data_IF_183447850091
#
_entry.id   IF_183447850091
#
_cell.length_a   1.000
_cell.length_b   1.000
_cell.length_c   1.000
_cell.angle_alpha   90.00
_cell.angle_beta   90.00
_cell.angle_gamma   90.00
#
_symmetry.space_group_name_H-M   'P 1'
#
loop_
_entity.id
_entity.type
_entity.pdbx_description
1 polymer ?
#
# COMPACT_ATOMS: atom_id res chain seq x y z
N UNK A 1 -12.97 -31.57 26.74
CA UNK A 1 -13.23 -31.10 25.32
C UNK A 1 -12.65 -29.87 25.30
N UNK A 2 -11.23 -29.59 25.20
CA UNK A 2 -10.89 -27.90 24.66
C UNK A 2 -11.75 -27.98 23.50
N UNK A 3 -12.41 -27.26 23.32
CA UNK A 3 -13.14 -26.33 22.34
C UNK A 3 -11.88 -25.66 21.64
N UNK A 4 -11.34 -25.75 20.75
CA UNK A 4 -10.84 -24.56 19.96
C UNK A 4 -11.46 -24.28 19.08
N UNK A 5 -11.67 -22.90 19.87
CA UNK A 5 -12.43 -21.63 18.85
C UNK A 5 -11.42 -21.40 18.39
N UNK A 6 -11.50 -21.92 16.84
CA UNK A 6 -10.59 -21.53 16.11
C UNK A 6 -9.83 -20.25 15.54
N UNK A 7 -8.78 -20.11 15.58
CA UNK A 7 -8.10 -18.77 14.75
C UNK A 7 -8.93 -18.00 13.75
N UNK A 8 -10.39 -19.13 13.20
CA UNK A 8 -10.64 -18.49 11.97
C UNK A 8 -12.10 -17.50 12.49
N UNK A 9 -12.36 -17.29 13.68
CA UNK A 9 -13.05 -16.18 14.62
C UNK A 9 -12.77 -15.21 14.43
N UNK A 10 -11.15 -14.87 14.95
CA UNK A 10 -10.73 -14.05 14.78
C UNK A 10 -10.28 -13.03 13.75
N UNK A 11 -9.89 -13.92 12.78
CA UNK A 11 -10.09 -13.16 11.42
C UNK A 11 -11.44 -12.96 10.13
N UNK A 12 -12.96 -13.40 10.94
CA UNK A 12 -13.92 -12.95 10.82
C UNK A 12 -13.99 -12.04 10.94
N UNK A 13 -13.74 -11.02 12.03
CA UNK A 13 -14.32 -10.20 12.90
C UNK A 13 -13.64 -8.92 12.72
N UNK A 14 -12.05 -8.89 11.34
CA UNK A 14 -11.51 -7.42 11.37
C UNK A 14 -12.04 -7.45 9.93
N UNK A 15 -12.15 -5.96 10.14
CA UNK A 15 -12.75 -4.95 8.47
C UNK A 15 -11.41 -5.47 7.48
N UNK A 16 -11.98 -5.89 6.14
CA UNK A 16 -11.44 -6.80 5.21
C UNK A 16 -11.46 -5.49 4.13
N UNK A 17 -12.16 -4.94 4.11
CA UNK A 17 -12.48 -3.89 2.70
C UNK A 17 -12.24 -2.40 3.81
N UNK A 18 -12.26 -1.04 2.94
CA UNK A 18 -12.30 -0.09 3.42
C UNK A 18 -12.66 0.91 2.07
N UNK A 19 -13.77 1.70 2.26
CA UNK A 19 -14.25 2.67 0.91
C UNK A 19 -12.79 3.79 0.68
N UNK A 20 -12.40 4.38 -0.37
CA UNK A 20 -11.31 5.52 -0.87
C UNK A 20 -12.00 6.56 0.39
N UNK A 21 -12.99 6.82 0.81
CA UNK A 21 -13.98 7.95 1.27
C UNK A 21 -13.90 8.08 3.12
N UNK A 22 -13.72 6.18 3.51
CA UNK A 22 -13.15 5.34 4.64
C UNK A 22 -11.72 5.70 5.29
N UNK A 23 -10.88 5.78 3.86
CA UNK A 23 -9.57 5.71 4.34
C UNK A 23 -9.16 7.23 4.37
N UNK A 24 -9.76 8.40 3.26
CA UNK A 24 -10.27 9.97 4.26
C UNK A 24 -10.29 10.15 5.18
N UNK A 25 -11.38 10.16 5.45
CA UNK A 25 -12.04 9.89 7.07
C UNK A 25 -10.89 9.50 8.21
N UNK A 26 -10.64 8.24 7.86
CA UNK A 26 -9.09 8.06 9.08
C UNK A 26 -7.80 8.02 9.19
N UNK A 27 -7.84 9.07 8.10
CA UNK A 27 -6.56 10.05 7.99
C UNK A 27 -6.72 11.24 7.92
N UNK A 28 -7.74 11.72 7.66
CA UNK A 28 -8.41 12.97 8.71
C UNK A 28 -8.74 13.45 9.88
N UNK A 29 -8.74 12.06 10.99
CA UNK A 29 -9.08 11.93 11.80
C UNK A 29 -10.27 12.15 11.98
N UNK A 30 -11.24 11.83 11.40
CA UNK A 30 -12.93 11.77 11.76
C UNK A 30 -13.33 10.37 11.72
N UNK A 31 -12.43 9.90 11.34
CA UNK A 31 -13.06 8.31 11.93
C UNK A 31 -12.19 8.00 12.78
N UNK A 32 -11.91 7.46 14.04
CA UNK A 32 -11.19 7.11 15.25
C UNK A 32 -11.51 5.86 15.95
N UNK A 33 -12.97 5.49 15.23
CA UNK A 33 -12.87 4.59 16.01
C UNK A 33 -12.89 2.78 14.66
N UNK A 34 -12.36 1.85 14.95
CA UNK A 34 -13.09 0.81 13.69
C UNK A 34 -14.03 0.12 14.48
N UNK A 35 -15.27 0.21 14.80
CA UNK A 35 -16.50 0.17 15.32
C UNK A 35 -17.38 0.96 13.77
N UNK A 36 -16.90 2.06 13.67
CA UNK A 36 -17.53 3.21 13.00
C UNK A 36 -17.71 2.46 11.09
N UNK A 37 -16.56 1.52 10.67
CA UNK A 37 -16.29 1.03 10.02
C UNK A 37 -16.18 -0.84 9.53
N UNK A 38 -17.24 -0.90 10.64
CA UNK A 38 -17.93 -2.34 10.83
C UNK A 38 -16.75 -3.22 11.58
N UNK A 39 -15.78 -2.72 12.22
CA UNK A 39 -14.53 -3.39 12.85
C UNK A 39 -15.01 -3.59 15.05
N UNK A 40 -13.76 -4.07 15.40
CA UNK A 40 -14.23 -4.24 16.47
C UNK A 40 -14.55 -2.48 17.38
N UNK A 41 -14.73 -2.34 18.65
CA UNK A 41 -14.72 -1.23 19.44
C UNK A 41 -13.17 -1.11 19.52
N UNK A 42 -12.77 -0.14 19.02
CA UNK A 42 -11.13 -0.12 18.80
C UNK A 42 -10.63 0.99 18.60
N UNK A 43 -10.07 1.66 18.82
CA UNK A 43 -9.08 3.13 18.76
C UNK A 43 -8.65 2.85 17.31
N UNK A 44 -8.45 3.64 15.95
CA UNK A 44 -7.39 3.46 14.96
C UNK A 44 -6.36 3.78 15.16
N UNK A 45 -5.37 2.96 14.98
CA UNK A 45 -3.76 3.78 15.61
C UNK A 45 -3.34 4.20 13.50
N UNK A 46 -3.47 5.52 13.21
CA UNK A 46 -3.17 4.99 11.90
C UNK A 46 -1.64 5.93 11.92
N UNK A 47 -0.93 5.10 10.95
CA UNK A 47 0.58 5.01 10.85
C UNK A 47 0.80 6.28 10.17
N UNK A 48 1.85 7.06 9.39
CA UNK A 48 2.16 8.21 8.40
C UNK A 48 3.64 7.71 7.77
N UNK A 49 4.10 8.35 7.04
CA UNK A 49 5.40 8.88 7.13
C UNK A 49 5.85 9.92 6.81
N UNK A 50 7.03 10.54 7.57
CA UNK A 50 7.49 11.73 7.17
C UNK A 50 7.39 12.77 5.84
N UNK A 51 6.81 13.88 6.16
CA UNK A 51 6.50 14.80 4.99
C UNK A 51 7.58 14.32 3.75
N UNK A 52 8.77 14.47 4.30
CA UNK A 52 10.14 14.43 3.25
C UNK A 52 9.81 12.90 2.40
N UNK A 53 9.26 12.42 3.14
CA UNK A 53 9.65 10.38 2.07
C UNK A 53 8.57 10.34 0.92
N UNK A 54 9.32 9.85 0.17
CA UNK A 54 8.77 9.26 -1.57
C UNK A 54 7.25 8.48 -1.24
N UNK A 55 7.16 7.85 0.07
CA UNK A 55 5.83 6.90 0.50
C UNK A 55 4.90 7.69 0.82
N UNK A 56 5.22 9.14 1.44
CA UNK A 56 3.98 9.86 2.04
C UNK A 56 3.67 10.89 0.76
N UNK A 57 4.85 11.43 0.18
CA UNK A 57 4.33 12.11 -0.98
C UNK A 57 3.13 11.14 -1.90
N UNK A 58 3.95 9.71 -2.11
CA UNK A 58 2.53 8.91 -3.05
C UNK A 58 1.46 9.18 -2.28
N UNK A 59 1.37 8.68 -1.48
CA UNK A 59 0.42 8.41 -0.38
C UNK A 59 -0.97 9.54 -0.35
N UNK A 60 -0.15 10.58 -0.52
CA UNK A 60 -1.09 12.09 -0.16
C UNK A 60 -1.51 12.20 -1.84
N UNK A 61 -0.44 12.02 -2.41
CA UNK A 61 -1.16 12.25 -4.07
C UNK A 61 -2.56 11.43 -4.45
N UNK A 62 -2.09 10.02 -4.17
CA UNK A 62 -3.37 8.95 -4.67
C UNK A 62 -4.51 8.76 -3.70
N UNK A 63 -4.10 9.00 -2.47
CA UNK A 63 -5.31 9.06 -1.78
C UNK A 63 -5.99 10.39 -0.73
N UNK A 64 -4.86 11.26 -0.22
CA UNK A 64 -5.14 12.36 0.43
C UNK A 64 -5.99 13.29 -0.75
N UNK A 65 -5.09 13.86 -1.43
CA UNK A 65 -5.14 14.54 -2.70
C UNK A 65 -5.22 15.89 -1.87
N UNK A 66 -6.08 16.74 -1.95
CA UNK A 66 -6.46 18.29 -1.39
C UNK A 66 -7.41 18.24 -0.35
N UNK A 67 -7.67 16.82 0.79
CA UNK A 67 -8.85 16.68 1.21
C UNK A 67 -7.15 16.96 2.64
N UNK A 68 -8.19 16.75 3.68
CA UNK A 68 -7.70 16.98 5.02
C UNK A 68 -6.49 16.11 5.57
N UNK A 69 -5.61 16.18 6.07
CA UNK A 69 -4.69 15.29 6.91
C UNK A 69 -4.41 15.24 7.99
N UNK A 70 -4.57 14.75 8.86
CA UNK A 70 -4.36 14.89 10.55
C UNK A 70 -3.20 14.56 10.38
N UNK A 71 -2.22 15.46 11.86
CA UNK A 71 -0.77 15.47 12.12
C UNK A 71 -0.49 14.15 12.74
N UNK A 72 0.20 13.64 12.26
CA UNK A 72 0.49 12.18 13.06
C UNK A 72 1.46 12.42 14.20
N UNK A 73 1.42 11.66 15.36
CA UNK A 73 1.95 11.96 16.54
C UNK A 73 3.67 11.10 15.51
N UNK A 74 4.97 11.95 16.51
CA UNK A 74 5.94 11.61 15.95
C UNK A 74 6.36 10.44 16.19
N UNK A 75 5.82 9.33 17.16
CA UNK A 75 5.95 7.85 17.11
C UNK A 75 5.02 7.33 15.91
N UNK A 76 4.55 7.90 15.51
CA UNK A 76 3.54 7.11 14.24
C UNK A 76 3.74 7.47 13.00
N UNK A 77 5.00 8.43 13.36
CA UNK A 77 6.00 8.62 11.59
C UNK A 77 7.44 8.31 11.37
N UNK A 78 7.39 6.68 11.48
CA UNK A 78 8.95 5.83 11.10
C UNK A 78 9.43 6.84 9.78
N UNK A 79 10.44 6.55 10.00
CA UNK A 79 11.84 7.26 9.13
C UNK A 79 12.08 6.52 7.75
N UNK A 80 11.86 5.07 8.11
CA UNK A 80 12.20 4.14 7.25
C UNK A 80 11.06 2.90 6.85
N UNK A 81 10.58 2.46 5.90
CA UNK A 81 9.50 1.93 5.43
C UNK A 81 9.43 0.55 6.24
N UNK A 82 10.64 -0.31 6.69
CA UNK A 82 10.53 -1.65 6.89
C UNK A 82 10.02 -0.80 8.65
N UNK A 83 10.24 0.40 9.38
CA UNK A 83 10.10 0.75 10.67
C UNK A 83 8.45 0.96 10.49
N UNK A 84 8.13 1.60 9.57
CA UNK A 84 6.68 1.40 9.62
C UNK A 84 6.10 0.32 9.42
N UNK A 85 6.82 -1.18 8.58
CA UNK A 85 5.38 -2.22 8.78
C UNK A 85 5.70 -2.83 10.15
N UNK A 86 7.45 -2.73 10.78
CA UNK A 86 7.53 -3.16 11.59
C UNK A 86 6.66 -2.75 13.10
N UNK A 87 6.37 -1.41 13.18
CA UNK A 87 5.71 -1.01 14.16
C UNK A 87 4.11 -0.95 14.01
N UNK A 88 3.79 -1.33 12.48
CA UNK A 88 2.37 -1.97 12.10
C UNK A 88 2.30 -3.10 13.13
N UNK A 89 3.13 -4.12 12.86
CA UNK A 89 2.93 -5.85 13.18
C UNK A 89 3.16 -5.90 14.00
N UNK A 90 4.09 -5.10 15.20
CA UNK A 90 4.11 -4.76 16.61
C UNK A 90 3.67 -4.53 17.95
N UNK A 91 2.73 -3.39 17.08
CA UNK A 91 2.15 -2.47 17.89
C UNK A 91 1.02 -3.19 18.79
N UNK A 92 2.03 -3.30 20.13
CA UNK A 92 1.02 -3.87 21.07
C UNK A 92 0.36 -4.86 21.20
N UNK A 93 0.49 -5.96 20.30
CA UNK A 93 -0.03 -7.01 19.61
C UNK A 93 -1.58 -6.87 18.99
N UNK A 94 -1.90 -5.33 18.78
CA UNK A 94 -2.87 -4.84 18.51
C UNK A 94 -3.73 -4.94 17.12
N UNK A 95 -4.75 -5.22 16.93
CA UNK A 95 -5.41 -5.46 15.51
C UNK A 95 -6.08 -3.91 15.21
N UNK A 96 -5.55 -3.06 15.63
CA UNK A 96 -6.00 -1.58 15.49
C UNK A 96 -5.19 -1.01 14.87
N UNK A 97 -3.86 -0.82 14.62
CA UNK A 97 -2.82 -0.52 13.71
C UNK A 97 -2.91 -0.39 12.31
N UNK A 98 -3.53 0.79 11.20
CA UNK A 98 -3.09 0.88 9.95
C UNK A 98 -1.83 1.58 9.33
N UNK A 99 -1.61 1.33 8.16
CA UNK A 99 -0.63 2.10 7.64
C UNK A 99 -0.44 1.75 6.10
N UNK A 100 0.51 2.30 5.37
CA UNK A 100 0.19 2.09 3.80
C UNK A 100 1.92 1.57 3.27
N UNK A 101 2.05 1.15 2.64
CA UNK A 101 2.95 0.60 1.65
C UNK A 101 3.44 0.29 0.28
N UNK A 102 4.17 0.42 -0.71
CA UNK A 102 4.18 0.21 -2.00
C UNK A 102 4.26 -1.70 -1.67
N UNK A 103 2.58 -1.65 -2.35
CA UNK A 103 2.30 -3.59 -2.63
C UNK A 103 3.59 -4.40 -2.62
N UNK A 104 4.73 -4.26 -3.25
CA UNK A 104 5.75 -5.20 -3.63
C UNK A 104 6.49 -5.01 -2.77
N UNK A 105 6.57 -3.96 -2.36
CA UNK A 105 7.44 -3.81 -0.63
C UNK A 105 6.63 -5.06 0.26
N UNK A 106 5.72 -4.83 0.15
CA UNK A 106 4.79 -5.74 1.08
C UNK A 106 5.20 -7.42 1.09
N UNK A 107 4.51 -7.40 -0.25
CA UNK A 107 4.72 -8.99 -0.60
C UNK A 107 5.66 -9.57 -1.42
N UNK A 108 6.82 -8.90 -1.73
CA UNK A 108 7.75 -9.69 -2.09
C UNK A 108 9.06 -9.32 -0.91
N UNK A 109 9.60 -7.96 -0.52
CA UNK A 109 10.95 -7.99 0.52
C UNK A 109 10.42 -7.58 1.40
N UNK A 110 9.79 -7.21 2.20
CA UNK A 110 9.28 -7.31 3.40
C UNK A 110 7.93 -7.76 4.03
N UNK A 111 7.13 -9.04 3.82
CA UNK A 111 6.02 -9.94 4.51
C UNK A 111 6.71 -9.88 5.77
N UNK A 112 5.35 -9.67 6.67
CA UNK A 112 5.66 -10.28 8.52
C UNK A 112 4.44 -10.96 8.59
N UNK A 113 4.34 -11.59 9.63
CA UNK A 113 3.42 -12.44 10.08
C UNK A 113 2.67 -11.08 10.79
N UNK A 114 1.00 -11.85 10.53
CA UNK A 114 0.13 -10.28 11.27
C UNK A 114 -0.52 -9.47 10.45
N UNK A 115 0.27 -9.19 9.44
CA UNK A 115 0.18 -7.91 9.00
C UNK A 115 -1.06 -8.68 7.17
N UNK A 116 -1.95 -8.21 7.04
CA UNK A 116 -2.96 -8.15 6.44
C UNK A 116 -3.19 -7.05 5.06
N UNK A 117 -3.28 -6.95 4.08
CA UNK A 117 -3.65 -6.12 2.78
C UNK A 117 -4.94 -5.56 2.91
N UNK A 118 -5.47 -5.05 3.43
CA UNK A 118 -6.61 -4.45 2.75
C UNK A 118 -7.41 -4.15 1.95
N UNK A 119 -8.40 -4.95 1.28
CA UNK A 119 -9.52 -3.97 0.05
C UNK A 119 -9.81 -2.95 0.36
N UNK A 120 -9.50 -1.84 -1.06
CA UNK A 120 -10.37 -0.70 -1.33
C UNK A 120 -11.59 -0.94 -2.38
N UNK A 121 -12.46 -0.41 -2.02
CA UNK A 121 -13.94 -0.03 -2.40
C UNK A 121 -14.07 -1.90 -2.68
N UNK A 122 -13.68 -3.04 -1.94
CA UNK A 122 -13.89 -4.03 -2.46
C UNK A 122 -12.80 -4.85 -3.06
N UNK A 123 -11.74 -4.35 -3.64
CA UNK A 123 -10.89 -4.77 -4.67
C UNK A 123 -9.80 -5.26 -4.02
N UNK A 124 -9.32 -6.13 -3.35
CA UNK A 124 -8.00 -6.63 -3.10
C UNK A 124 -6.75 -6.04 -3.81
N UNK A 125 -5.56 -5.59 -3.46
CA UNK A 125 -4.59 -5.32 -3.82
C UNK A 125 -3.78 -6.69 -4.39
N UNK A 126 -3.24 -7.01 -5.87
CA UNK A 126 -2.71 -8.14 -6.65
C UNK A 126 -2.35 -7.63 -7.71
N UNK A 127 -0.93 -8.50 -8.30
CA UNK A 127 -0.36 -8.32 -9.53
C UNK A 127 -1.45 -8.00 -10.81
N UNK A 128 -2.71 -8.64 -10.64
CA UNK A 128 -3.27 -8.58 -11.70
C UNK A 128 -4.19 -7.49 -11.56
N UNK A 129 -4.81 -6.95 -10.42
CA UNK A 129 -5.85 -5.77 -10.00
C UNK A 129 -5.27 -4.67 -10.10
N UNK A 130 -3.50 -4.73 -10.10
CA UNK A 130 -2.71 -3.48 -10.30
C UNK A 130 -2.50 -3.68 -11.81
N UNK A 131 -2.53 -4.18 -12.55
CA UNK A 131 -1.86 -4.52 -13.85
C UNK A 131 -3.23 -3.72 -14.37
N UNK A 132 -4.36 -4.77 -14.34
CA UNK A 132 -5.85 -4.40 -14.98
C UNK A 132 -6.17 -2.61 -14.35
N UNK A 133 -5.71 -2.28 -13.04
CA UNK A 133 -5.87 -0.64 -12.66
C UNK A 133 -7.37 -0.84 -11.96
N UNK A 134 -8.00 -1.83 -11.65
CA UNK A 134 -9.30 -2.08 -10.98
C UNK A 134 -8.93 -1.69 -9.55
N UNK A 135 -7.21 -1.82 -9.30
CA UNK A 135 -7.19 -1.52 -7.58
C UNK A 135 -7.31 -0.11 -7.72
N UNK A 136 -7.74 0.99 -6.48
CA UNK A 136 -8.44 2.15 -7.10
C UNK A 136 -6.51 3.44 -6.40
N UNK A 137 -5.37 2.20 -5.77
CA UNK A 137 -4.48 3.26 -4.95
C UNK A 137 -3.50 2.61 -6.40
N UNK A 138 -3.29 2.62 -7.52
CA UNK A 138 -2.15 2.63 -8.68
C UNK A 138 -1.59 3.57 -8.64
N UNK A 139 -0.33 3.48 -9.29
CA UNK A 139 0.88 4.76 -9.10
C UNK A 139 1.15 3.97 -10.60
N UNK A 140 2.05 4.55 -11.14
CA UNK A 140 2.60 4.00 -12.69
C UNK A 140 3.85 5.13 -12.79
N UNK A 141 5.13 4.02 -12.73
CA UNK A 141 6.59 4.24 -13.31
C UNK A 141 6.70 4.22 -14.72
N UNK A 142 7.31 5.65 -14.89
CA UNK A 142 7.67 5.72 -16.22
C UNK A 142 8.95 5.67 -16.78
N UNK A 143 9.59 4.97 -17.78
CA UNK A 143 11.11 5.10 -18.43
C UNK A 143 11.15 6.78 -19.52
N UNK A 144 11.49 7.39 -19.51
CA UNK A 144 11.80 8.86 -20.46
C UNK A 144 13.12 8.43 -20.84
N UNK A 145 13.19 9.36 -22.32
CA UNK A 145 14.89 9.14 -22.55
C UNK A 145 13.99 10.53 -23.24
N UNK A 146 15.08 10.97 -23.89
CA UNK A 146 15.46 12.54 -25.08
C UNK A 146 14.61 12.00 -26.24
N UNK A 147 13.97 12.86 -26.72
CA UNK A 147 13.22 12.97 -28.06
C UNK A 147 14.33 12.89 -29.16
N UNK A 148 15.01 13.35 -29.07
CA UNK A 148 16.14 13.36 -29.94
C UNK A 148 17.05 12.19 -30.05
N UNK A 149 17.43 11.58 -29.20
CA UNK A 149 18.48 10.45 -28.85
C UNK A 149 18.66 9.60 -30.35
N UNK A 150 19.55 9.14 -30.54
CA UNK A 150 19.79 8.95 -31.52
C UNK A 150 19.01 7.36 -31.48
N UNK A 151 18.87 6.60 -32.73
CA UNK A 151 18.35 5.57 -32.58
C UNK A 151 18.76 4.23 -32.56
N UNK A 152 20.30 4.17 -32.80
CA UNK A 152 21.38 3.42 -32.31
C UNK A 152 21.89 3.16 -30.87
N UNK A 153 21.83 4.31 -30.67
CA UNK A 153 21.71 4.74 -28.75
C UNK A 153 21.37 4.02 -28.01
N UNK A 154 22.49 3.48 -26.65
CA UNK A 154 22.19 2.78 -25.66
C UNK A 154 20.71 3.29 -25.08
N UNK A 155 20.17 4.43 -24.82
CA UNK A 155 19.03 4.53 -23.79
C UNK A 155 17.98 4.16 -24.93
N UNK A 156 17.96 4.26 -26.26
CA UNK A 156 17.36 4.32 -26.91
C UNK A 156 16.91 2.74 -27.08
N UNK A 157 18.04 2.42 -27.32
CA UNK A 157 17.45 0.47 -27.39
C UNK A 157 16.89 -0.12 -26.57
N UNK A 158 17.87 0.43 -24.95
CA UNK A 158 16.88 0.10 -23.40
C UNK A 158 15.64 0.17 -23.42
N UNK A 159 14.98 1.51 -23.92
CA UNK A 159 13.75 2.18 -24.05
C UNK A 159 13.10 0.85 -24.78
N UNK A 160 13.36 0.42 -26.05
CA UNK A 160 12.07 -0.19 -26.77
C UNK A 160 12.31 -1.72 -26.90
N UNK A 161 13.73 -2.07 -25.78
CA UNK A 161 13.65 -3.40 -25.23
C UNK A 161 12.67 -3.36 -24.19
N UNK A 162 12.31 -2.35 -23.41
CA UNK A 162 11.42 -2.46 -21.94
C UNK A 162 9.89 -2.71 -22.54
N UNK A 163 9.81 -2.51 -23.86
CA UNK A 163 8.11 -2.90 -24.73
C UNK A 163 8.52 -4.42 -25.14
N UNK A 164 9.58 -4.80 -25.14
CA UNK A 164 9.60 -6.68 -25.67
C UNK A 164 8.85 -7.20 -24.72
N UNK A 165 8.43 -8.63 -24.72
CA UNK A 165 8.55 -9.30 -24.16
C UNK A 165 9.54 -9.73 -22.79
N UNK A 166 10.63 -9.71 -23.63
CA UNK A 166 11.92 -9.67 -22.64
C UNK A 166 12.10 -8.81 -21.81
N UNK A 167 11.74 -7.29 -22.59
CA UNK A 167 11.69 -6.73 -21.18
C UNK A 167 10.73 -6.54 -20.34
N UNK A 168 9.23 -7.00 -20.26
CA UNK A 168 8.39 -7.07 -19.72
C UNK A 168 8.27 -8.37 -18.71
N UNK A 169 9.12 -9.21 -19.06
CA UNK A 169 9.34 -10.30 -18.08
C UNK A 169 10.56 -10.07 -17.42
N UNK A 170 11.66 -8.89 -17.91
CA UNK A 170 12.30 -8.61 -16.81
C UNK A 170 11.88 -7.43 -15.54
N UNK A 171 10.85 -6.66 -15.95
CA UNK A 171 10.17 -5.73 -15.30
C UNK A 171 9.49 -6.57 -14.10
N UNK A 172 8.54 -7.93 -14.86
CA UNK A 172 7.73 -8.95 -13.75
C UNK A 172 8.68 -9.44 -12.58
N UNK A 173 9.85 -9.86 -13.16
CA UNK A 173 10.75 -10.51 -12.45
C UNK A 173 11.84 -9.37 -11.58
N UNK A 174 11.62 -8.17 -11.59
CA UNK A 174 11.78 -7.62 -10.87
C UNK A 174 10.85 -7.00 -9.75
N UNK A 175 9.57 -7.49 -9.73
CA UNK A 175 8.04 -7.46 -9.18
C UNK A 175 7.82 -6.26 -9.11
N UNK A 176 7.93 -5.62 -10.63
CA UNK A 176 6.86 -4.55 -10.89
C UNK A 176 5.89 -5.04 -11.79
N UNK A 177 4.74 -4.95 -11.61
CA UNK A 177 3.54 -4.71 -12.94
C UNK A 177 3.98 -4.57 -14.33
N UNK A 178 4.13 -4.89 -15.08
CA UNK A 178 3.96 -4.66 -16.75
C UNK A 178 2.36 -4.70 -17.33
N UNK A 179 2.83 -3.19 -17.47
CA UNK A 179 0.99 -2.42 -18.26
C UNK A 179 1.80 -3.03 -19.88
N UNK A 180 -0.03 -3.17 -20.17
CA UNK A 180 -0.26 -3.48 -21.47
C UNK A 180 -0.46 -2.26 -22.66
#
# INVERSE_FOLDING_TARGET
>A
RSVSRGLGDVYKRQVQSLTLQQLKDIYAGTITNWKDVGGKDQEIIAFQRRADSGSQTLFQKLLIQDGPLMEAPTELAPTAMGELVDSIAEYNNSANAIGFSVYYYIDQMYSKPGLRLLAVDGVTPSNETIADQSYPLCNEFYAAILQDSAADSPERRIYEWLSTDAGRSCIEHSGYVAVQ
#
